data_IF_469885439447
#
_entry.id   IF_469885439447
#
_cell.length_a   1.000
_cell.length_b   1.000
_cell.length_c   1.000
_cell.angle_alpha   90.00
_cell.angle_beta   90.00
_cell.angle_gamma   90.00
#
_symmetry.space_group_name_H-M   'P 1'
#
loop_
_entity.id
_entity.type
_entity.pdbx_description
1 polymer ?
#
# COMPACT_ATOMS: atom_id res chain seq x y z
N UNK A 1 -22.89 20.41 9.39
CA UNK A 1 -22.49 19.83 8.02
C UNK A 1 -21.85 18.85 8.06
N UNK A 2 -21.41 17.87 7.44
CA UNK A 2 -20.83 16.83 6.96
C UNK A 2 -19.61 17.08 7.13
N UNK A 3 -18.68 16.24 7.79
CA UNK A 3 -17.45 16.32 8.15
C UNK A 3 -16.63 15.48 6.37
N UNK A 4 -17.10 14.70 6.06
CA UNK A 4 -16.79 13.91 4.33
C UNK A 4 -16.51 15.19 3.93
N UNK A 5 -17.34 16.29 3.63
CA UNK A 5 -17.82 17.28 2.98
C UNK A 5 -16.09 18.57 3.46
N UNK A 6 -15.78 18.04 4.35
CA UNK A 6 -14.65 19.01 4.46
C UNK A 6 -12.84 18.58 4.26
N UNK A 7 -13.02 17.12 4.37
CA UNK A 7 -12.03 16.47 4.03
C UNK A 7 -11.77 16.78 2.38
N UNK A 8 -13.12 16.17 1.66
CA UNK A 8 -13.31 15.83 -0.25
C UNK A 8 -12.94 14.55 -0.43
N UNK A 9 -13.22 14.08 -1.46
CA UNK A 9 -12.72 12.84 -1.81
C UNK A 9 -11.62 12.32 -1.78
N UNK A 10 -11.76 10.97 -1.48
CA UNK A 10 -10.42 10.28 -1.70
C UNK A 10 -9.71 10.58 -2.93
N UNK A 11 -7.98 10.63 -2.93
CA UNK A 11 -6.92 11.05 -3.96
C UNK A 11 -6.90 9.78 -4.71
N UNK A 12 -7.69 9.23 -5.39
CA UNK A 12 -8.06 7.95 -6.20
C UNK A 12 -7.12 8.72 -8.02
N UNK A 13 -6.07 7.42 -8.10
CA UNK A 13 -5.87 7.44 -9.80
C UNK A 13 -6.76 7.03 -10.59
N UNK A 14 -6.78 6.79 -11.81
CA UNK A 14 -7.96 6.40 -12.52
C UNK A 14 -7.80 4.84 -12.80
N UNK A 15 -8.41 4.05 -12.41
CA UNK A 15 -8.62 2.71 -12.65
C UNK A 15 -8.61 2.23 -10.92
N UNK A 16 -8.50 2.94 -10.35
CA UNK A 16 -8.69 2.80 -8.78
C UNK A 16 -10.28 2.70 -8.34
N UNK A 17 -10.41 1.53 -7.50
CA UNK A 17 -11.79 1.30 -7.41
C UNK A 17 -12.66 2.58 -6.14
N UNK A 18 -13.27 2.94 -6.29
CA UNK A 18 -13.91 4.00 -4.72
C UNK A 18 -14.45 3.12 -3.93
N UNK A 19 -15.38 2.15 -4.77
CA UNK A 19 -16.52 0.95 -4.00
C UNK A 19 -15.30 0.56 -2.57
N UNK A 20 -14.15 -0.28 -3.16
CA UNK A 20 -12.97 -0.75 -2.47
C UNK A 20 -12.31 0.03 -1.35
N UNK A 21 -12.07 0.94 -1.80
CA UNK A 21 -11.56 2.30 -0.56
C UNK A 21 -12.52 2.68 0.44
N UNK A 22 -13.28 2.98 -0.15
CA UNK A 22 -15.09 3.17 0.89
C UNK A 22 -15.14 1.68 1.82
N UNK A 23 -14.95 0.60 1.43
CA UNK A 23 -14.87 -0.61 2.10
C UNK A 23 -14.17 -0.45 3.34
N UNK A 24 -12.75 -0.11 2.91
CA UNK A 24 -11.73 -0.62 3.70
C UNK A 24 -11.70 0.82 5.02
N UNK A 25 -12.06 2.02 4.74
CA UNK A 25 -12.57 2.77 5.33
C UNK A 25 -13.83 2.63 6.24
N UNK A 26 -14.55 1.43 6.07
CA UNK A 26 -15.91 1.40 6.71
C UNK A 26 -15.23 0.65 7.92
N UNK A 27 -14.45 -0.64 7.54
CA UNK A 27 -14.42 -1.41 8.36
C UNK A 27 -13.22 -0.86 9.24
N UNK A 28 -11.90 0.17 8.97
CA UNK A 28 -11.59 1.06 10.28
C UNK A 28 -11.96 1.72 10.91
N UNK A 29 -13.08 2.57 10.31
CA UNK A 29 -13.94 3.80 10.95
C UNK A 29 -14.60 2.45 12.26
N UNK A 30 -14.97 0.92 12.25
CA UNK A 30 -15.87 0.34 13.12
C UNK A 30 -14.97 0.05 14.32
N UNK A 31 -13.12 -0.47 13.67
CA UNK A 31 -12.13 -0.72 14.92
C UNK A 31 -11.43 0.71 15.83
N UNK A 32 -11.72 1.77 14.92
CA UNK A 32 -11.48 2.62 15.63
C UNK A 32 -12.48 3.50 16.60
N UNK A 33 -13.72 3.14 16.27
CA UNK A 33 -14.95 4.16 16.82
C UNK A 33 -14.71 5.35 16.98
N UNK A 34 -14.50 6.47 15.85
CA UNK A 34 -14.40 7.42 16.31
C UNK A 34 -15.31 8.33 16.50
N UNK A 35 -15.58 9.13 17.99
CA UNK A 35 -16.27 9.70 18.60
C UNK A 35 -16.58 11.58 18.09
N UNK A 36 -15.43 11.87 17.83
CA UNK A 36 -15.59 13.39 17.31
C UNK A 36 -14.83 13.57 15.55
N UNK A 37 -15.21 14.81 15.07
CA UNK A 37 -14.02 14.92 14.10
C UNK A 37 -12.90 14.59 13.61
N UNK A 38 -12.08 14.45 15.10
CA UNK A 38 -10.35 14.49 14.46
C UNK A 38 -10.45 12.98 14.73
N UNK A 39 -11.14 12.04 15.48
CA UNK A 39 -11.02 10.86 14.96
C UNK A 39 -11.45 10.20 13.64
N UNK A 40 -12.49 11.07 13.08
CA UNK A 40 -12.74 10.55 11.91
C UNK A 40 -11.49 10.70 10.78
N UNK A 41 -10.47 12.18 11.04
CA UNK A 41 -9.51 12.92 10.52
C UNK A 41 -8.40 11.42 10.57
N UNK A 42 -8.65 10.94 11.84
CA UNK A 42 -7.52 10.17 11.95
C UNK A 42 -8.06 8.61 11.20
N UNK A 43 -8.19 8.41 11.26
CA UNK A 43 -9.34 7.04 10.56
C UNK A 43 -9.20 7.28 8.55
N UNK A 44 -9.51 8.82 8.55
CA UNK A 44 -9.22 8.73 7.14
C UNK A 44 -8.27 8.88 6.62
N UNK A 45 -7.00 9.38 7.30
CA UNK A 45 -5.74 9.59 7.11
C UNK A 45 -4.89 8.25 7.32
N UNK A 46 -5.22 7.14 8.24
CA UNK A 46 -4.64 5.90 7.82
C UNK A 46 -5.18 4.99 7.04
N UNK A 47 -6.58 5.77 6.25
CA UNK A 47 -7.12 4.96 5.52
C UNK A 47 -6.04 5.06 4.32
N UNK A 48 -6.54 6.21 3.92
CA UNK A 48 -5.04 6.79 3.06
C UNK A 48 -3.71 6.44 2.71
N UNK A 49 -3.09 6.04 4.44
CA UNK A 49 -2.13 5.51 4.03
C UNK A 49 -1.37 3.94 3.75
N UNK A 50 -2.79 3.54 3.59
CA UNK A 50 -2.62 1.95 3.88
C UNK A 50 -3.09 1.86 2.32
N UNK A 51 -4.08 2.80 1.65
CA UNK A 51 -4.12 2.53 0.19
C UNK A 51 -3.46 2.82 -0.46
N UNK A 52 -2.16 3.96 -0.50
CA UNK A 52 -1.23 4.23 -0.55
C UNK A 52 -0.01 3.49 -0.90
N UNK A 53 0.29 3.00 0.29
CA UNK A 53 1.06 1.50 0.60
C UNK A 53 0.70 0.41 -0.66
N UNK A 54 -0.09 0.13 -0.36
CA UNK A 54 -0.86 -1.00 -1.66
C UNK A 54 -0.79 -0.68 -3.12
N UNK A 55 -1.09 0.59 -3.26
CA UNK A 55 -0.83 1.26 -4.38
C UNK A 55 0.67 0.89 -5.10
N UNK A 56 1.73 1.87 -3.92
CA UNK A 56 3.10 1.42 -4.57
C UNK A 56 4.03 0.07 -4.43
N UNK A 57 3.36 -0.79 -3.98
CA UNK A 57 3.35 -2.31 -3.88
C UNK A 57 3.02 -2.78 -5.23
N UNK A 58 1.74 -2.51 -5.96
CA UNK A 58 1.22 -2.68 -7.05
C UNK A 58 1.90 -2.39 -8.04
N UNK A 59 2.79 -1.11 -8.18
CA UNK A 59 3.47 -0.05 -9.13
C UNK A 59 4.88 -1.37 -9.10
N UNK A 60 5.52 -1.49 -7.78
CA UNK A 60 6.43 -2.27 -8.23
C UNK A 60 6.66 -3.27 -9.17
N UNK A 61 5.70 -4.18 -8.69
CA UNK A 61 5.08 -5.76 -9.46
C UNK A 61 4.57 -5.17 -10.99
N UNK A 62 4.30 -4.17 -11.46
CA UNK A 62 4.02 -3.28 -12.79
C UNK A 62 5.25 -3.02 -13.51
N UNK A 63 6.48 -2.24 -12.48
CA UNK A 63 7.53 -2.00 -13.08
C UNK A 63 8.14 -3.23 -13.48
N UNK A 64 8.20 -4.52 -12.70
CA UNK A 64 9.14 -5.72 -13.00
C UNK A 64 8.31 -6.47 -14.37
N UNK A 65 6.89 -6.34 -14.09
CA UNK A 65 6.34 -6.88 -15.18
C UNK A 65 6.71 -6.37 -16.72
N UNK A 66 6.88 -5.06 -17.09
CA UNK A 66 6.73 -4.19 -17.93
C UNK A 66 8.34 -3.96 -18.25
N UNK A 67 9.27 -4.28 -17.62
CA UNK A 67 10.71 -4.75 -17.60
C UNK A 67 11.10 -6.18 -18.35
N UNK A 68 10.21 -7.27 -18.11
CA UNK A 68 10.42 -8.66 -18.44
C UNK A 68 10.91 -8.68 -20.19
N UNK A 69 9.89 -7.69 -21.11
CA UNK A 69 10.21 -8.31 -22.52
C UNK A 69 11.97 -7.55 -22.66
N UNK A 70 12.01 -6.43 -22.10
CA UNK A 70 13.51 -6.04 -22.04
C UNK A 70 14.32 -6.53 -21.78
N UNK A 71 14.27 -7.14 -20.59
CA UNK A 71 15.21 -8.27 -19.64
C UNK A 71 15.72 -9.15 -20.29
N UNK A 72 14.16 -10.34 -21.18
CA UNK A 72 15.11 -11.20 -21.60
C UNK A 72 15.42 -10.29 -23.45
N UNK A 73 15.50 -9.50 -24.27
CA UNK A 73 16.21 -8.94 -25.27
C UNK A 73 17.55 -8.87 -24.79
N UNK A 74 18.01 -8.36 -23.64
CA UNK A 74 18.91 -8.14 -22.97
C UNK A 74 19.96 -9.33 -22.76
N UNK A 75 18.98 -10.35 -21.84
CA UNK A 75 19.66 -12.06 -21.88
C UNK A 75 20.04 -12.45 -23.56
N UNK A 76 19.01 -12.31 -24.33
CA UNK A 76 18.89 -12.98 -25.47
C UNK A 76 20.33 -12.34 -26.84
N UNK A 77 20.75 -11.01 -26.33
CA UNK A 77 21.71 -10.28 -27.00
C UNK A 77 22.54 -11.04 -27.31
N UNK A 78 23.62 -11.49 -26.82
CA UNK A 78 25.00 -12.52 -26.78
C UNK A 78 24.86 -13.61 -27.81
N UNK A 79 23.42 -13.93 -27.81
CA UNK A 79 23.27 -15.31 -28.58
C UNK A 79 22.89 -14.51 -29.95
N UNK A 80 22.69 -13.99 -30.15
CA UNK A 80 22.65 -12.86 -31.81
C UNK A 80 23.98 -11.55 -31.96
N UNK A 81 25.32 -12.13 -31.32
CA UNK A 81 25.95 -11.24 -31.80
C UNK A 81 26.35 -9.85 -31.82
N UNK A 82 25.64 -9.73 -30.49
CA UNK A 82 25.08 -7.85 -30.15
C UNK A 82 24.27 -7.08 -30.67
N UNK A 83 23.52 -8.10 -31.79
CA UNK A 83 22.45 -7.02 -32.14
C UNK A 83 21.34 -7.18 -31.49
N UNK A 84 20.92 -5.54 -31.68
CA UNK A 84 20.02 -5.38 -30.29
C UNK A 84 18.64 -5.38 -30.80
N UNK A 85 18.58 -5.33 -31.94
CA UNK A 85 17.47 -5.79 -32.89
C UNK A 85 16.71 -6.89 -33.26
N UNK A 86 17.70 -7.60 -33.57
CA UNK A 86 17.18 -9.23 -33.65
C UNK A 86 16.93 -9.90 -32.08
N UNK A 87 17.91 -9.61 -30.86
CA UNK A 87 17.51 -10.34 -29.80
C UNK A 87 15.99 -9.69 -29.06
N UNK A 88 15.74 -7.86 -29.43
CA UNK A 88 14.50 -7.34 -29.30
C UNK A 88 13.50 -8.02 -29.79
N UNK A 89 13.39 -8.21 -31.13
CA UNK A 89 12.15 -9.45 -31.97
C UNK A 89 12.12 -10.57 -31.71
N UNK A 90 13.20 -11.51 -30.89
CA UNK A 90 12.85 -12.60 -30.19
C UNK A 90 12.08 -12.64 -29.19
N UNK A 91 12.36 -11.26 -28.01
CA UNK A 91 11.83 -11.26 -26.92
C UNK A 91 10.05 -10.96 -27.34
N UNK A 92 10.15 -9.71 -28.12
CA UNK A 92 8.73 -9.97 -29.06
C UNK A 92 8.08 -10.85 -29.29
N UNK A 93 8.55 -11.86 -30.07
CA UNK A 93 7.88 -13.16 -30.38
C UNK A 93 7.84 -14.39 -28.83
N UNK A 94 8.81 -14.37 -28.17
CA UNK A 94 8.16 -14.57 -26.59
C UNK A 94 7.19 -14.56 -26.29
N UNK A 95 6.65 -13.39 -25.67
CA UNK A 95 5.81 -12.85 -25.17
C UNK A 95 4.40 -12.02 -26.09
N UNK A 96 4.58 -12.59 -27.44
CA UNK A 96 3.71 -12.30 -28.38
C UNK A 96 2.42 -13.76 -28.58
N UNK A 97 1.80 -13.08 -28.71
CA UNK A 97 0.43 -14.23 -29.29
C UNK A 97 0.62 -15.86 -30.02
N UNK A 98 1.61 -15.69 -30.82
CA UNK A 98 1.94 -16.44 -31.97
C UNK A 98 2.62 -17.24 -31.22
N UNK A 99 1.92 -18.79 -31.34
CA UNK A 99 2.65 -19.60 -30.48
C UNK A 99 3.81 -20.19 -30.99
N UNK A 100 3.79 -20.43 -32.65
CA UNK A 100 5.14 -21.09 -33.39
C UNK A 100 6.09 -20.06 -32.97
N UNK A 101 5.72 -18.94 -33.09
CA UNK A 101 7.04 -17.88 -33.13
C UNK A 101 7.56 -17.93 -31.41
N UNK A 102 6.53 -18.21 -30.82
CA UNK A 102 7.26 -18.33 -29.14
C UNK A 102 7.95 -19.60 -28.79
N UNK A 103 7.45 -20.58 -29.26
CA UNK A 103 8.46 -21.92 -29.63
C UNK A 103 9.56 -21.61 -29.73
N UNK A 104 9.87 -21.08 -30.91
CA UNK A 104 11.40 -20.90 -31.58
C UNK A 104 12.41 -20.44 -30.29
N UNK A 105 11.78 -19.17 -29.78
CA UNK A 105 12.41 -18.51 -28.72
C UNK A 105 12.68 -19.14 -27.59
N UNK A 106 11.40 -20.53 -27.02
CA UNK A 106 11.47 -21.07 -25.96
C UNK A 106 12.77 -21.93 -26.05
N UNK A 107 12.77 -22.93 -27.31
CA UNK A 107 13.93 -23.25 -27.78
C UNK A 107 15.34 -23.19 -27.68
N UNK A 108 15.41 -21.82 -28.24
CA UNK A 108 16.61 -20.90 -27.50
C UNK A 108 16.81 -20.95 -26.55
N UNK A 109 16.15 -20.51 -25.53
CA UNK A 109 16.17 -20.14 -24.41
C UNK A 109 16.52 -21.42 -23.40
N UNK A 110 15.86 -22.75 -23.44
CA UNK A 110 16.42 -23.87 -23.23
C UNK A 110 17.57 -24.28 -23.54
N UNK A 111 17.88 -24.36 -24.93
CA UNK A 111 19.34 -24.98 -24.99
C UNK A 111 20.02 -23.58 -24.62
N UNK A 112 20.20 -22.50 -24.33
CA UNK A 112 21.19 -21.80 -23.72
C UNK A 112 20.64 -21.65 -21.77
N UNK A 113 20.68 -22.39 -21.39
CA UNK A 113 19.79 -22.46 -19.79
C UNK A 113 19.22 -20.91 -19.59
N UNK A 114 18.29 -20.32 -20.52
CA UNK A 114 18.06 -18.92 -19.72
C UNK A 114 16.26 -19.61 -19.41
N UNK A 115 16.39 -18.71 -18.34
CA UNK A 115 14.88 -19.54 -17.12
C UNK A 115 14.17 -17.85 -17.10
N UNK A 116 12.74 -18.36 -16.62
CA UNK A 116 11.97 -17.48 -16.36
C UNK A 116 12.69 -16.47 -14.94
N UNK A 117 13.01 -17.46 -13.94
CA UNK A 117 13.76 -16.49 -12.70
C UNK A 117 14.90 -15.21 -13.26
N UNK A 118 15.90 -15.72 -14.19
CA UNK A 118 16.61 -15.30 -15.08
C UNK A 118 16.08 -13.87 -15.71
N UNK A 119 15.18 -13.87 -16.17
CA UNK A 119 13.98 -12.84 -17.15
C UNK A 119 13.67 -11.75 -16.10
N UNK A 120 13.10 -12.41 -14.42
CA UNK A 120 12.68 -11.35 -13.71
C UNK A 120 13.68 -10.79 -12.76
N UNK A 121 15.07 -11.64 -12.26
CA UNK A 121 16.16 -11.53 -12.18
C UNK A 121 16.67 -10.38 -12.50
N UNK A 122 16.74 -9.85 -13.80
CA UNK A 122 17.13 -8.86 -15.04
C UNK A 122 16.56 -7.89 -14.66
N UNK A 123 15.10 -7.81 -15.22
CA UNK A 123 14.14 -7.02 -15.13
C UNK A 123 13.78 -6.44 -13.43
N UNK A 124 14.00 -6.95 -12.68
CA UNK A 124 14.37 -6.35 -10.99
C UNK A 124 15.68 -5.21 -10.88
N UNK A 125 16.84 -6.18 -11.15
CA UNK A 125 18.41 -5.21 -11.22
C UNK A 125 17.82 -3.88 -12.74
N UNK A 126 17.12 -4.10 -13.39
CA UNK A 126 17.24 -2.86 -14.44
C UNK A 126 16.26 -1.90 -13.43
N UNK A 127 15.15 -2.44 -12.72
CA UNK A 127 14.17 -1.36 -12.04
C UNK A 127 15.11 -1.23 -10.72
N UNK A 128 15.96 -2.00 -10.49
CA UNK A 128 16.57 -1.18 -8.90
C UNK A 128 16.09 0.11 -8.53
N UNK A 129 16.41 1.52 -8.93
CA UNK A 129 16.41 2.55 -8.83
C UNK A 129 14.96 3.29 -8.75
N UNK A 130 13.70 2.96 -9.09
CA UNK A 130 12.93 3.43 -9.42
C UNK A 130 12.26 2.14 -7.66
N UNK A 131 12.24 0.91 -8.01
CA UNK A 131 12.02 0.01 -6.77
C UNK A 131 12.84 0.94 -5.85
N UNK A 132 13.52 1.36 -5.37
CA UNK A 132 14.23 1.65 -4.12
C UNK A 132 13.50 3.09 -3.52
N UNK A 133 12.88 3.99 -4.68
CA UNK A 133 12.22 5.17 -4.72
C UNK A 133 10.96 4.25 -3.79
N UNK A 134 10.36 3.94 -4.38
CA UNK A 134 8.96 2.81 -4.19
C UNK A 134 9.00 2.36 -2.82
N UNK A 135 10.09 2.14 -2.69
CA UNK A 135 10.37 1.00 -1.24
C UNK A 135 9.87 2.22 -0.42
N UNK A 136 10.61 2.98 0.16
CA UNK A 136 10.63 4.51 0.78
C UNK A 136 9.39 4.78 0.97
N UNK A 137 8.93 5.29 -0.43
CA UNK A 137 7.63 5.73 -0.73
C UNK A 137 6.91 4.61 0.69
N UNK A 138 6.82 3.50 0.51
CA UNK A 138 6.14 2.42 1.36
C UNK A 138 6.52 2.64 2.71
N UNK A 139 7.70 2.67 2.67
CA UNK A 139 8.32 2.95 4.49
C UNK A 139 7.79 4.19 5.01
N UNK A 140 7.90 5.01 4.36
CA UNK A 140 7.75 6.83 4.57
C UNK A 140 5.70 6.22 5.00
N UNK A 141 5.50 5.41 4.25
CA UNK A 141 3.28 4.98 4.53
C UNK A 141 3.58 4.75 6.05
N UNK A 142 4.34 3.75 6.29
CA UNK A 142 4.08 2.46 7.07
C UNK A 142 4.50 3.90 8.48
N UNK A 143 5.72 3.63 8.24
CA UNK A 143 5.53 4.38 10.02
C UNK A 143 4.64 5.91 10.12
N UNK A 144 4.44 6.87 8.82
CA UNK A 144 3.38 7.42 9.54
C UNK A 144 2.02 6.84 9.77
N UNK A 145 1.57 5.49 9.45
CA UNK A 145 0.38 4.86 9.51
C UNK A 145 0.60 4.39 11.51
N UNK A 146 1.78 3.86 11.74
CA UNK A 146 2.18 3.43 12.87
C UNK A 146 2.36 5.08 13.92
N UNK A 147 2.65 6.13 13.67
CA UNK A 147 2.62 7.07 13.78
C UNK A 147 0.93 7.63 14.25
N UNK A 148 -0.25 7.68 13.60
CA UNK A 148 -1.13 7.72 13.47
C UNK A 148 -1.99 6.97 14.64
N UNK A 149 -1.69 5.40 14.72
CA UNK A 149 -2.29 4.50 15.32
C UNK A 149 -1.83 4.58 17.13
N UNK A 150 -0.22 5.37 17.68
CA UNK A 150 -0.03 5.33 18.46
C UNK A 150 -0.68 6.72 19.25
N UNK A 151 -0.73 7.73 18.00
CA UNK A 151 -1.95 8.98 19.16
C UNK A 151 -3.11 8.74 18.84
N UNK A 152 -3.72 7.86 18.24
CA UNK A 152 -5.31 7.53 19.33
C UNK A 152 -5.17 6.69 19.78
N UNK A 153 -4.60 5.75 19.87
CA UNK A 153 -4.24 5.05 21.40
C UNK A 153 -3.99 5.43 22.32
N UNK A 154 -3.08 7.10 22.76
CA UNK A 154 -3.02 7.87 23.06
C UNK A 154 -3.73 8.75 23.93
N UNK A 155 -4.85 8.87 23.12
CA UNK A 155 -6.40 9.95 22.82
C UNK A 155 -6.92 9.04 23.77
N UNK A 156 -7.14 7.81 23.49
CA UNK A 156 -8.05 6.65 24.38
C UNK A 156 -7.44 6.74 25.60
N UNK A 157 -6.32 5.92 25.64
CA UNK A 157 -5.70 6.18 27.30
C UNK A 157 -5.92 7.65 28.05
N UNK A 158 -5.80 8.70 27.30
CA UNK A 158 -6.42 10.13 27.96
C UNK A 158 -7.69 10.17 28.62
N UNK A 159 -8.67 9.85 27.93
CA UNK A 159 -10.33 9.69 27.79
C UNK A 159 -10.92 8.60 28.66
N UNK A 160 -9.92 7.65 28.73
CA UNK A 160 -10.16 7.05 29.67
C UNK A 160 -10.02 7.05 31.28
N UNK A 161 -8.53 8.03 31.54
CA UNK A 161 -8.24 8.66 32.85
C UNK A 161 -9.26 9.68 33.31
N UNK A 162 -9.63 10.43 32.44
CA UNK A 162 -10.11 11.50 32.48
C UNK A 162 -11.76 11.46 32.89
N UNK A 163 -12.35 10.10 32.08
CA UNK A 163 -13.63 9.54 32.51
C UNK A 163 -13.53 8.81 34.18
N UNK A 164 -12.38 8.31 34.39
CA UNK A 164 -11.71 7.68 35.84
C UNK A 164 -12.00 8.99 36.53
N UNK A 165 -11.15 10.25 36.34
CA UNK A 165 -11.25 11.00 37.67
C UNK A 165 -12.60 11.93 37.62
N UNK A 166 -13.44 11.81 36.70
CA UNK A 166 -14.91 12.53 36.65
C UNK A 166 -15.37 11.55 37.35
N UNK A 167 -16.04 10.34 37.05
CA UNK A 167 -16.28 9.23 37.99
C UNK A 167 -16.16 9.65 39.16
N UNK A 168 -14.53 9.32 39.94
CA UNK A 168 -14.15 9.48 41.27
C UNK A 168 -14.87 10.83 42.53
N UNK A 169 -14.68 11.82 41.49
CA UNK A 169 -15.28 13.36 42.14
C UNK A 169 -17.05 13.14 42.23
N UNK A 170 -17.59 12.74 41.38
CA UNK A 170 -18.79 12.46 41.25
C UNK A 170 -19.24 11.91 42.48
N UNK A 171 -19.13 10.32 42.48
CA UNK A 171 -18.85 9.80 43.78
C UNK A 171 -18.45 10.51 45.03
N UNK A 172 -17.31 11.08 45.17
CA UNK A 172 -17.10 12.01 46.40
C UNK A 172 -17.82 13.16 46.97
N UNK A 173 -18.48 13.70 45.59
CA UNK A 173 -19.62 15.05 45.87
C UNK A 173 -20.79 14.17 46.28
N UNK A 174 -20.97 13.29 45.74
CA UNK A 174 -22.35 12.14 46.40
C UNK A 174 -22.42 11.52 47.99
N UNK A 175 -20.97 11.41 48.66
CA UNK A 175 -20.92 10.79 49.25
C UNK A 175 -21.56 12.43 50.42
N UNK A 176 -20.53 13.21 49.98
CA UNK A 176 -20.42 14.71 50.90
C UNK A 176 -21.70 15.18 51.12
N UNK A 177 -22.74 14.66 49.35
CA UNK A 177 -24.42 15.39 49.89
C UNK A 177 -25.11 14.49 51.08
N UNK A 178 -24.72 13.12 51.18
CA UNK A 178 -25.38 12.30 51.60
C UNK A 178 -25.11 12.45 53.17
N UNK A 179 -23.89 12.77 53.80
CA UNK A 179 -23.30 13.21 54.92
C UNK A 179 -23.80 14.06 55.96
N UNK A 180 -24.17 15.25 54.54
CA UNK A 180 -24.46 16.37 55.13
C UNK A 180 -26.82 16.35 55.59
N UNK A 181 -26.94 15.42 54.86
CA UNK A 181 -28.54 15.42 54.64
C UNK A 181 -29.03 14.84 55.87
N UNK A 182 -27.85 13.58 57.26
CA UNK A 182 -28.38 13.00 58.23
C UNK A 182 -28.12 13.99 59.69
N UNK A 183 -27.32 14.90 59.47
CA UNK A 183 -26.99 16.15 60.23
C UNK A 183 -29.03 17.06 60.62
#
# INVERSE_FOLDING_TARGET
MNFAQLIGPPALLPGEDAAQYDALRAEFRKCFEPKNVLDEAIVTDFTDKIWEAQRYKKFEVRLIEGSRLSALAHLLMPLFELDSSKAFEAACMYFGRDESRSKLTRDLMSKHNITEEMIDAKALGMQCSPISFIERMVSNRETSRNALLREHERRQRRAARQSRKRGANDNEAQAKKNSSALD
#
